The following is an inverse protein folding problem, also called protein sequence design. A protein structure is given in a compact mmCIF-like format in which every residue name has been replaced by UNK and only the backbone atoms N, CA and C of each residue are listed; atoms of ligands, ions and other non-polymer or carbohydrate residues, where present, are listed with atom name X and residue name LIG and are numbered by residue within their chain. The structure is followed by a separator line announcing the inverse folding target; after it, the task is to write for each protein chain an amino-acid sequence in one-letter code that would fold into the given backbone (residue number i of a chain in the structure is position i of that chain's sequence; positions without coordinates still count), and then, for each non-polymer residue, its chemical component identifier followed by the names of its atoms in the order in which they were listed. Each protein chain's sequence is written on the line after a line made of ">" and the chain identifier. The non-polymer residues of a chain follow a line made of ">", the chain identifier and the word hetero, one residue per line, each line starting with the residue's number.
data_IF_827773967058
#
_entry.id   IF_827773967058
#
_cell.length_a   1.000
_cell.length_b   1.000
_cell.length_c   1.000
_cell.angle_alpha   90.00
_cell.angle_beta   90.00
_cell.angle_gamma   90.00
#
_symmetry.space_group_name_H-M   'P 1'
#
loop_
_entity.id
_entity.type
_entity.pdbx_description
1 polymer ?
#
# COMPACT_ATOMS: atom_id res chain seq x y z
N UNK A 1 -0.54 10.21 -7.52
CA UNK A 1 -0.77 8.95 -7.44
C UNK A 1 -2.06 8.36 -8.64
N UNK A 2 -2.91 9.52 -9.08
CA UNK A 2 -3.73 9.18 -9.80
C UNK A 2 -2.82 9.58 -11.84
N UNK A 3 -1.86 10.21 -11.61
CA UNK A 3 -1.13 10.23 -12.81
C UNK A 3 -0.28 8.75 -13.25
N UNK A 4 0.27 7.82 -12.24
CA UNK A 4 0.82 7.06 -12.29
C UNK A 4 -0.62 5.70 -13.19
N UNK A 5 -1.16 5.77 -11.99
CA UNK A 5 -3.11 4.99 -12.46
C UNK A 5 -3.23 5.35 -14.05
N UNK A 6 -3.34 6.42 -14.35
CA UNK A 6 -3.64 6.58 -15.60
C UNK A 6 -2.67 6.53 -16.59
N UNK A 7 -1.46 6.47 -16.56
CA UNK A 7 -0.21 6.29 -17.41
C UNK A 7 0.31 4.68 -17.41
N UNK A 8 0.44 3.99 -16.32
CA UNK A 8 1.23 2.86 -16.42
C UNK A 8 0.47 2.00 -16.18
N UNK A 9 -1.22 2.06 -15.92
CA UNK A 9 -2.00 0.83 -15.70
C UNK A 9 -2.77 0.86 -17.02
N UNK A 10 -3.21 -0.70 -17.48
CA UNK A 10 -3.93 -0.80 -18.53
C UNK A 10 -5.32 -0.71 -18.02
N UNK A 11 -6.13 -0.13 -18.79
CA UNK A 11 -7.87 0.10 -19.04
C UNK A 11 -8.45 -0.58 -18.14
N UNK A 12 -8.38 -1.93 -18.17
CA UNK A 12 -8.49 -3.37 -17.66
C UNK A 12 -8.77 -3.03 -15.95
N UNK A 13 -7.12 -2.43 -15.71
CA UNK A 13 -6.94 -2.88 -14.00
C UNK A 13 -7.57 -1.42 -13.64
N UNK A 14 -7.35 -0.35 -13.76
CA UNK A 14 -8.05 1.05 -14.02
C UNK A 14 -9.39 0.84 -13.96
N UNK A 15 -10.22 -0.08 -14.44
CA UNK A 15 -11.77 -0.54 -13.95
C UNK A 15 -11.90 -1.50 -12.75
N UNK A 16 -10.96 -2.43 -12.46
CA UNK A 16 -10.99 -3.53 -11.53
C UNK A 16 -10.83 -2.31 -9.79
N UNK A 17 -9.70 -1.21 -10.25
CA UNK A 17 -9.65 -0.39 -9.12
C UNK A 17 -10.82 0.51 -8.58
N UNK A 18 -11.35 0.79 -9.82
CA UNK A 18 -12.71 2.09 -9.62
C UNK A 18 -13.84 0.87 -8.91
N UNK A 19 -14.05 -0.13 -9.61
CA UNK A 19 -15.40 -1.04 -9.26
C UNK A 19 -14.43 -1.33 -7.87
N UNK A 20 -13.48 -1.76 -7.00
CA UNK A 20 -13.27 -2.51 -6.12
C UNK A 20 -13.17 -1.09 -5.39
N UNK A 21 -13.05 0.14 -5.42
CA UNK A 21 -13.63 1.14 -4.34
C UNK A 21 -14.61 1.38 -3.93
N UNK A 22 -15.68 1.34 -5.37
CA UNK A 22 -17.15 1.00 -4.92
C UNK A 22 -17.63 -0.13 -3.74
N UNK A 23 -17.30 -0.96 -4.50
CA UNK A 23 -17.66 -2.26 -3.52
C UNK A 23 -16.62 -2.23 -2.09
N UNK A 24 -15.66 -1.44 -2.01
CA UNK A 24 -15.27 -1.66 -0.78
C UNK A 24 -16.06 -0.26 0.08
N UNK A 25 -16.56 0.88 -0.17
CA UNK A 25 -17.74 2.02 0.02
C UNK A 25 -18.96 0.87 0.71
N UNK A 26 -19.36 0.37 -0.47
CA UNK A 26 -20.52 -0.34 -0.06
C UNK A 26 -20.07 -1.14 1.20
N UNK A 27 -19.47 -2.46 0.93
CA UNK A 27 -19.17 -3.31 2.56
C UNK A 27 -19.16 -1.91 3.54
N UNK A 28 -18.40 -1.81 3.37
CA UNK A 28 -17.81 -0.58 4.95
C UNK A 28 -19.92 -0.15 5.38
N UNK A 29 -20.31 0.78 4.06
CA UNK A 29 -21.68 1.12 4.82
C UNK A 29 -22.97 -0.40 5.51
N UNK A 30 -22.80 -1.87 4.56
CA UNK A 30 -22.97 -2.80 4.77
C UNK A 30 -22.93 -3.12 6.50
N UNK A 31 -21.44 -3.53 6.76
CA UNK A 31 -20.94 -4.23 8.12
C UNK A 31 -21.15 -3.01 8.76
N UNK A 32 -20.99 -1.52 9.05
CA UNK A 32 -20.74 -0.61 9.66
C UNK A 32 -21.73 0.45 9.56
N UNK A 33 -22.44 0.30 8.66
CA UNK A 33 -23.25 1.54 8.57
C UNK A 33 -22.90 2.81 8.34
N UNK A 34 -21.37 3.40 8.00
CA UNK A 34 -20.65 4.30 8.64
C UNK A 34 -19.88 4.35 7.10
N UNK A 35 -19.34 5.53 6.64
CA UNK A 35 -17.98 5.60 5.96
C UNK A 35 -16.84 5.04 6.28
N UNK A 36 -15.79 4.36 5.56
CA UNK A 36 -14.13 4.32 5.95
C UNK A 36 -13.41 5.22 7.04
N UNK A 37 -13.90 6.56 6.63
CA UNK A 37 -13.19 7.45 7.19
C UNK A 37 -13.75 7.78 9.14
N UNK A 38 -15.36 7.20 9.09
CA UNK A 38 -15.63 7.42 10.31
C UNK A 38 -15.37 6.40 11.77
N UNK A 39 -14.85 5.21 11.20
CA UNK A 39 -15.00 4.13 11.99
C UNK A 39 -13.67 4.15 13.18
N UNK A 40 -13.97 3.40 14.16
CA UNK A 40 -12.78 3.79 15.51
C UNK A 40 -11.87 2.80 14.93
N UNK A 41 -10.63 3.35 14.94
CA UNK A 41 -8.98 2.51 14.53
C UNK A 41 -9.00 0.95 14.32
N UNK A 42 -9.22 0.48 15.36
CA UNK A 42 -9.54 -0.98 15.96
C UNK A 42 -10.42 -1.70 14.86
N UNK A 43 -11.60 -1.16 14.41
CA UNK A 43 -12.33 -1.46 13.27
C UNK A 43 -12.30 -1.66 12.14
N UNK A 44 -11.18 -0.31 11.68
CA UNK A 44 -10.88 -0.17 10.20
C UNK A 44 -9.32 -1.11 10.21
N UNK A 45 -8.68 -1.59 11.22
CA UNK A 45 -7.82 -2.34 11.15
C UNK A 45 -8.10 -4.05 11.04
N UNK A 46 -9.19 -4.58 11.31
CA UNK A 46 -10.03 -5.90 11.65
C UNK A 46 -10.25 -5.63 10.63
N UNK A 47 -11.08 -4.69 10.17
CA UNK A 47 -11.89 -4.66 8.31
C UNK A 47 -10.81 -5.00 7.44
N UNK A 48 -9.70 -4.52 7.60
CA UNK A 48 -8.54 -4.04 6.25
C UNK A 48 -7.67 -5.71 6.37
N UNK A 49 -7.67 -5.83 7.73
CA UNK A 49 -6.69 -7.65 8.18
C UNK A 49 -7.98 -8.59 7.23
N UNK A 50 -9.34 -8.56 7.15
CA UNK A 50 -9.98 -9.47 6.58
C UNK A 50 -10.10 -9.39 4.94
N UNK A 51 -10.05 -8.49 4.89
CA UNK A 51 -9.79 -7.93 3.17
C UNK A 51 -8.74 -8.43 2.54
N UNK A 52 -7.31 -8.35 3.23
CA UNK A 52 -6.33 -8.46 3.04
C UNK A 52 -6.45 -10.37 3.27
N UNK A 53 -6.60 -10.84 4.24
CA UNK A 53 -7.03 -12.48 3.70
C UNK A 53 -7.37 -12.80 2.71
N UNK A 54 -9.19 -12.36 2.59
CA UNK A 54 -9.72 -12.54 1.69
C UNK A 54 -9.02 -12.60 0.09
N UNK A 55 -8.64 -11.19 -0.23
CA UNK A 55 -7.55 -10.91 -1.48
C UNK A 55 -5.90 -11.63 -1.79
N UNK A 56 -5.53 -12.63 -0.47
CA UNK A 56 -4.73 -13.14 -0.83
C UNK A 56 -5.30 -14.49 -0.91
N UNK A 57 -6.24 -15.03 -0.61
CA UNK A 57 -7.23 -16.49 -0.74
C UNK A 57 -7.43 -16.65 -1.97
N UNK A 58 -7.67 -15.17 -2.88
CA UNK A 58 -8.27 -15.33 -4.17
C UNK A 58 -6.98 -15.69 -5.31
N UNK A 59 -7.65 -16.57 -5.98
CA UNK A 59 -6.69 -16.81 -7.50
C UNK A 59 -6.08 -16.00 -8.26
N UNK A 60 -7.49 -14.80 -8.53
CA UNK A 60 -7.03 -13.91 -9.33
C UNK A 60 -6.79 -12.75 -8.79
N UNK A 61 -6.29 -11.47 -9.76
CA UNK A 61 -6.05 -10.02 -9.26
C UNK A 61 -6.83 -9.37 -8.51
N UNK A 62 -6.67 -9.52 -7.25
CA UNK A 62 -8.06 -8.96 -6.94
C UNK A 62 -7.63 -7.55 -6.01
N UNK A 63 -8.60 -6.55 -6.07
CA UNK A 63 -8.59 -5.33 -5.98
C UNK A 63 -7.53 -4.52 -5.45
N UNK A 64 -8.20 -5.59 -3.70
CA UNK A 64 -7.12 -5.19 -2.49
C UNK A 64 -5.91 -5.27 -3.07
N UNK A 65 -5.17 -6.18 -3.77
CA UNK A 65 -3.98 -6.71 -3.68
C UNK A 65 -3.29 -5.01 -4.14
N UNK A 66 -3.67 -5.07 -5.35
CA UNK A 66 -3.52 -3.74 -6.28
C UNK A 66 -3.45 -2.66 -5.95
N UNK A 67 -4.44 -2.17 -4.95
CA UNK A 67 -4.25 -0.96 -4.14
C UNK A 67 -3.64 -1.51 -3.12
N UNK A 68 -3.18 -2.06 -2.02
CA UNK A 68 -2.60 -1.98 -1.34
C UNK A 68 -1.00 -1.57 -2.06
N UNK A 69 -0.33 -2.54 -3.14
CA UNK A 69 1.15 -2.36 -3.35
C UNK A 69 0.96 -1.01 -3.89
N UNK A 70 0.28 -0.68 -4.65
CA UNK A 70 0.15 1.44 -5.03
C UNK A 70 0.26 2.03 -3.36
N UNK A 71 -0.76 1.67 -2.85
CA UNK A 71 -0.38 2.59 -1.67
C UNK A 71 1.17 2.90 -0.78
N UNK A 72 1.45 1.42 -1.27
CA UNK A 72 2.35 0.90 -0.62
C UNK A 72 3.92 1.52 -1.06
N UNK A 73 3.52 1.94 -2.61
CA UNK A 73 4.56 2.25 -3.76
C UNK A 73 4.50 3.86 -2.97
N UNK A 74 3.54 4.22 -2.98
CA UNK A 74 2.97 5.81 -2.88
C UNK A 74 3.87 6.26 -1.83
N UNK A 75 3.50 5.50 -0.47
CA UNK A 75 4.39 5.58 0.49
C UNK A 75 5.47 5.84 0.89
N UNK A 76 6.36 4.57 -0.15
CA UNK A 76 7.39 4.54 0.02
C UNK A 76 8.34 5.84 -0.96
N UNK A 77 7.56 6.08 -1.94
CA UNK A 77 8.08 7.05 -2.97
C UNK A 77 8.09 8.71 -2.05
N UNK A 78 7.35 8.73 -1.52
CA UNK A 78 7.35 10.25 -0.31
C UNK A 78 8.58 10.45 0.11
N UNK A 79 9.03 11.81 0.04
CA UNK A 79 10.38 12.20 0.53
C UNK A 79 10.29 11.97 2.37
N UNK A 80 9.44 12.54 3.34
CA UNK A 80 9.44 12.77 4.56
C UNK A 80 9.27 11.12 4.85
N UNK A 81 8.69 9.94 4.32
CA UNK A 81 8.52 8.65 4.64
C UNK A 81 10.30 7.93 4.35
N UNK A 82 10.79 8.56 3.44
CA UNK A 82 11.88 7.74 2.73
C UNK A 82 13.52 8.53 3.56
N UNK A 83 13.13 9.65 4.39
CA UNK A 83 14.42 10.24 5.06
C UNK A 83 14.05 9.85 6.95
N UNK A 84 12.64 9.33 7.07
CA UNK A 84 12.69 8.91 7.85
C UNK A 84 12.25 7.24 8.73
N UNK A 85 12.49 6.81 7.55
CA UNK A 85 12.22 5.42 7.91
C UNK A 85 13.10 4.31 6.86
N UNK A 86 14.18 5.10 6.11
CA UNK A 86 14.96 4.92 5.22
C UNK A 86 16.16 4.90 5.84
N UNK A 87 17.54 4.99 5.63
CA UNK A 87 18.90 5.71 5.37
C UNK A 87 18.90 6.24 3.94
N UNK A 88 18.51 7.59 3.68
CA UNK A 88 18.62 7.95 2.74
C UNK A 88 20.30 8.14 2.17
N UNK A 89 20.84 7.72 1.19
CA UNK A 89 21.95 7.98 0.60
C UNK A 89 21.74 8.37 -0.55
N UNK A 90 22.33 9.34 -0.95
CA UNK A 90 21.67 10.09 -2.12
C UNK A 90 23.15 9.93 -2.82
N UNK A 91 23.98 9.23 -2.60
CA UNK A 91 24.74 8.74 -3.70
C UNK A 91 25.60 7.77 -2.64
N UNK A 92 25.52 6.69 -3.78
CA UNK A 92 26.10 5.10 -3.57
C UNK A 92 27.22 5.75 -3.27
N UNK A 93 28.09 5.42 -1.94
CA UNK A 93 30.05 5.76 -1.92
C UNK A 93 30.35 4.17 -2.32
N UNK A 94 31.35 3.73 -2.41
CA UNK A 94 31.96 2.40 -2.67
C UNK A 94 31.04 1.12 -1.89
N UNK A 95 30.99 -0.03 -2.89
CA UNK A 95 29.86 -0.87 -2.38
C UNK A 95 30.61 -1.58 -1.97
N UNK A 96 30.41 -1.94 -0.20
CA UNK A 96 30.91 -2.98 0.70
C UNK A 96 29.63 -3.93 0.96
N UNK A 97 30.12 -4.89 0.34
CA UNK A 97 29.08 -6.19 0.69
C UNK A 97 28.44 -6.87 1.85
N UNK A 98 29.56 -6.36 2.89
CA UNK A 98 29.67 -6.91 4.05
C UNK A 98 29.48 -5.79 5.23
N UNK A 99 28.59 -5.30 5.07
CA UNK A 99 28.19 -3.79 5.83
C UNK A 99 27.69 -4.59 7.41
N UNK A 100 27.97 -4.11 8.19
CA UNK A 100 27.42 -4.66 9.61
C UNK A 100 26.20 -4.22 10.18
N UNK A 101 25.03 -4.63 9.74
CA UNK A 101 23.60 -4.06 10.35
C UNK A 101 23.48 -4.43 11.85
N UNK A 102 23.38 -3.25 12.46
CA UNK A 102 23.52 -3.73 14.02
C UNK A 102 21.53 -3.65 13.69
N UNK A 103 21.39 -4.46 14.82
CA UNK A 103 19.94 -5.02 15.20
C UNK A 103 19.24 -3.45 15.40
N UNK A 104 18.27 -2.96 14.62
CA UNK A 104 17.61 -1.67 14.93
C UNK A 104 18.05 -0.68 13.86
N UNK A 105 18.94 -1.00 13.15
CA UNK A 105 19.37 -0.20 11.59
C UNK A 105 18.32 -0.14 10.90
N UNK A 106 18.12 0.99 10.07
CA UNK A 106 16.92 1.48 8.69
C UNK A 106 17.27 0.87 7.72
N UNK A 107 16.65 -0.05 6.73
CA UNK A 107 16.95 -0.31 5.35
C UNK A 107 17.33 0.93 4.69
N UNK A 108 18.11 0.80 3.75
CA UNK A 108 18.70 1.55 2.60
C UNK A 108 17.58 1.88 1.90
N UNK A 109 17.68 3.11 1.15
CA UNK A 109 16.82 3.77 0.28
C UNK A 109 18.10 4.18 -0.65
N UNK A 110 18.00 3.19 -1.74
CA UNK A 110 18.69 3.64 -3.22
C UNK A 110 17.87 4.64 -4.27
#
# INVERSE_FOLDING_TARGET
>A
MDTYVAECYTTEYQTILQEGLVAFQAQCKSDFGKSFTQLAPLQRHNFLVQLDQTAKAATTTHYFSLLKSLVLFSYFSAESTMTQLLRYEPIPGKYIGNYPLKPNEKAWAL
#
